data_IF_460279245455
#
_entry.id   IF_460279245455
#
_cell.length_a   1.000
_cell.length_b   1.000
_cell.length_c   1.000
_cell.angle_alpha   90.00
_cell.angle_beta   90.00
_cell.angle_gamma   90.00
#
_symmetry.space_group_name_H-M   'P 1'
#
loop_
_entity.id
_entity.type
_entity.pdbx_description
1 polymer ?
#
# COMPACT_ATOMS: atom_id res chain seq x y z
N UNK A 1 -0.54 25.04 -1.67
CA UNK A 1 0.76 23.79 -1.11
C UNK A 1 0.98 23.72 0.18
N UNK A 2 0.64 22.36 0.55
CA UNK A 2 1.16 22.53 2.14
C UNK A 2 2.28 22.50 2.19
N UNK A 3 2.91 23.04 3.17
CA UNK A 3 4.21 22.55 4.02
C UNK A 3 3.88 21.43 5.01
N UNK A 4 4.64 20.04 4.35
CA UNK A 4 4.70 18.84 5.06
C UNK A 4 5.57 19.51 6.24
N UNK A 5 5.40 19.59 7.18
CA UNK A 5 6.72 19.67 8.85
C UNK A 5 7.38 18.53 8.49
N UNK A 6 8.60 18.42 8.99
CA UNK A 6 9.61 17.51 9.38
C UNK A 6 8.99 16.11 9.83
N UNK A 7 7.92 16.52 11.37
CA UNK A 7 7.82 16.10 12.06
C UNK A 7 5.80 14.62 11.48
N UNK A 8 5.64 15.45 10.50
CA UNK A 8 4.75 14.87 9.58
C UNK A 8 4.89 13.84 8.86
N UNK A 9 6.06 13.71 7.93
CA UNK A 9 7.08 12.86 7.86
C UNK A 9 7.61 11.74 8.12
N UNK A 10 8.17 11.85 9.27
CA UNK A 10 8.47 10.62 10.32
C UNK A 10 7.08 10.38 11.26
N UNK A 11 5.83 10.98 11.87
CA UNK A 11 4.76 10.31 11.88
C UNK A 11 4.35 9.73 10.17
N UNK A 12 4.09 10.01 9.08
CA UNK A 12 4.01 8.81 8.16
C UNK A 12 4.73 8.16 7.79
N UNK A 13 6.04 8.00 8.05
CA UNK A 13 6.84 6.88 8.20
C UNK A 13 6.64 5.79 9.39
N UNK A 14 5.92 5.94 10.57
CA UNK A 14 5.90 5.59 11.85
C UNK A 14 4.51 4.46 11.24
N UNK A 15 3.54 5.45 10.88
CA UNK A 15 2.32 4.64 10.72
C UNK A 15 2.20 3.78 9.44
N UNK A 16 3.22 3.97 8.68
CA UNK A 16 3.50 2.64 7.51
C UNK A 16 3.95 1.85 7.79
N UNK A 17 5.42 1.44 8.93
CA UNK A 17 5.97 0.98 9.51
C UNK A 17 4.70 0.13 10.06
N UNK A 18 4.23 0.78 11.17
CA UNK A 18 2.95 0.16 11.71
C UNK A 18 2.53 -0.77 10.75
N UNK A 19 1.87 0.10 9.91
CA UNK A 19 0.91 -0.66 8.58
C UNK A 19 1.49 -2.42 8.38
N UNK A 20 2.91 -1.81 8.00
CA UNK A 20 3.54 -3.58 6.90
C UNK A 20 3.94 -4.28 8.36
N UNK A 21 4.28 -3.90 9.49
CA UNK A 21 4.41 -5.06 10.87
C UNK A 21 2.36 -5.91 10.80
N UNK A 22 1.27 -5.38 11.20
CA UNK A 22 0.15 -5.61 10.69
C UNK A 22 0.00 -6.73 9.72
N UNK A 23 0.46 -6.22 8.54
CA UNK A 23 0.31 -7.36 6.67
C UNK A 23 0.80 -8.31 7.45
N UNK A 24 1.97 -8.59 8.07
CA UNK A 24 2.89 -9.42 8.44
C UNK A 24 2.54 -10.68 9.62
N UNK A 25 1.76 -9.62 10.56
CA UNK A 25 1.10 -10.31 11.83
C UNK A 25 -0.22 -10.48 11.83
N UNK A 26 -0.52 -10.14 10.70
CA UNK A 26 -2.63 -10.48 11.03
C UNK A 26 -3.07 -11.64 9.55
N UNK A 27 -4.03 -12.19 10.37
CA UNK A 27 -4.35 -13.02 8.84
C UNK A 27 -4.73 -11.64 7.95
N UNK A 28 -4.85 -12.44 6.49
CA UNK A 28 -4.86 -11.29 5.24
C UNK A 28 -6.31 -10.70 5.03
N UNK A 29 -7.20 -11.71 5.64
CA UNK A 29 -8.99 -11.08 5.87
C UNK A 29 -9.11 -9.68 6.63
N UNK A 30 -8.05 -10.25 7.82
CA UNK A 30 -8.11 -9.41 8.56
C UNK A 30 -8.07 -7.49 8.07
N UNK A 31 -6.28 -8.22 7.67
CA UNK A 31 -5.76 -6.83 7.05
C UNK A 31 -6.67 -5.81 5.75
N UNK A 32 -7.30 -7.10 4.90
CA UNK A 32 -8.14 -6.37 4.14
C UNK A 32 -9.07 -5.81 4.78
N UNK A 33 -9.98 -6.33 5.80
CA UNK A 33 -10.61 -5.20 5.80
C UNK A 33 -10.34 -4.06 6.53
N UNK A 34 -9.35 -4.14 7.24
CA UNK A 34 -9.24 -2.76 8.15
C UNK A 34 -8.69 -1.77 6.97
N UNK A 35 -7.98 -2.47 6.33
CA UNK A 35 -7.25 -1.50 4.95
C UNK A 35 -8.55 -0.44 4.28
N UNK A 36 -9.66 -1.17 3.58
CA UNK A 36 -10.75 -0.76 3.02
C UNK A 36 -11.58 -0.40 4.13
N UNK A 37 -11.80 -0.25 5.23
CA UNK A 37 -12.16 0.50 6.11
C UNK A 37 -11.35 1.49 5.88
N UNK A 38 -10.12 1.65 6.46
CA UNK A 38 -9.18 2.90 6.53
C UNK A 38 -8.93 3.58 4.94
N UNK A 39 -9.59 3.18 3.93
CA UNK A 39 -9.53 3.62 2.41
C UNK A 39 -10.53 4.76 2.82
N UNK A 40 -11.43 4.36 3.09
CA UNK A 40 -13.43 4.68 2.64
C UNK A 40 -13.18 6.63 3.97
N UNK A 41 -12.30 5.74 5.04
CA UNK A 41 -12.48 6.96 6.01
C UNK A 41 -11.80 8.02 5.85
N UNK A 42 -10.37 7.85 5.64
CA UNK A 42 -9.09 8.91 4.73
C UNK A 42 -8.53 8.54 3.91
N UNK A 43 -9.18 8.91 2.70
CA UNK A 43 -8.24 8.10 1.43
C UNK A 43 -7.00 9.15 1.28
N UNK A 44 -7.03 10.04 2.07
CA UNK A 44 -5.70 11.13 1.75
C UNK A 44 -4.19 10.52 2.30
N UNK A 45 -4.65 10.90 3.83
CA UNK A 45 -3.64 9.99 4.36
C UNK A 45 -3.60 8.40 3.86
N UNK A 46 -4.61 7.36 3.59
CA UNK A 46 -3.94 6.02 3.27
C UNK A 46 -3.41 6.05 1.83
N UNK A 47 -3.24 7.05 1.08
CA UNK A 47 -2.74 6.98 -0.19
C UNK A 47 -1.09 7.98 0.49
N UNK A 48 -1.04 8.62 1.33
CA UNK A 48 0.37 8.96 1.79
C UNK A 48 0.91 7.74 2.10
N UNK A 49 0.41 6.81 2.84
CA UNK A 49 1.06 5.84 3.68
C UNK A 49 1.12 4.42 2.40
N UNK A 50 0.57 4.38 1.64
CA UNK A 50 0.87 3.63 0.37
C UNK A 50 1.73 4.18 -0.53
N UNK A 51 2.36 5.08 -0.58
CA UNK A 51 3.28 6.15 -1.80
C UNK A 51 4.42 5.76 -0.58
N UNK A 52 4.27 6.44 0.65
CA UNK A 52 5.83 6.16 1.53
C UNK A 52 6.24 4.73 1.69
N UNK A 53 5.24 3.89 1.24
CA UNK A 53 5.47 1.91 1.41
C UNK A 53 6.19 1.96 0.05
N UNK A 54 5.23 2.52 -1.02
CA UNK A 54 6.01 2.34 -2.56
C UNK A 54 7.25 2.99 -2.67
N UNK A 55 8.22 3.56 -2.05
CA UNK A 55 9.13 3.64 -2.19
C UNK A 55 10.48 2.53 -1.56
N UNK A 56 9.91 1.84 -0.68
CA UNK A 56 10.57 0.29 -0.46
C UNK A 56 10.43 -0.96 -1.29
N UNK A 57 9.69 -0.50 -2.50
CA UNK A 57 8.83 -1.52 -3.64
C UNK A 57 9.98 -1.52 -4.37
N UNK A 58 10.58 -2.68 -4.82
CA UNK A 58 11.75 -2.57 -6.42
C UNK A 58 10.59 -2.96 -7.12
N UNK A 59 10.41 -1.05 -8.22
CA UNK A 59 9.19 -2.08 -9.03
C UNK A 59 9.65 -3.75 -10.00
N UNK A 60 10.67 -3.38 -10.07
CA UNK A 60 11.33 -5.18 -10.86
C UNK A 60 11.02 -6.24 -10.58
N UNK A 61 11.43 -6.27 -9.10
CA UNK A 61 10.87 -7.59 -8.45
C UNK A 61 10.04 -8.24 -7.40
N UNK A 62 9.37 -6.76 -7.35
CA UNK A 62 8.25 -6.76 -7.00
C UNK A 62 7.08 -7.67 -7.04
N UNK A 63 5.98 -7.95 -6.34
CA UNK A 63 5.23 -8.96 -7.19
C UNK A 63 4.10 -8.59 -7.92
N UNK A 64 3.97 -7.06 -7.90
CA UNK A 64 3.89 -6.12 -9.26
C UNK A 64 3.58 -6.65 -10.46
N UNK A 65 5.53 -6.91 -11.04
CA UNK A 65 5.27 -7.81 -11.71
C UNK A 65 4.59 -9.00 -12.03
N UNK A 66 4.37 -10.10 -11.24
CA UNK A 66 4.02 -11.18 -10.91
C UNK A 66 2.36 -10.84 -11.36
N UNK A 67 2.24 -10.06 -10.48
CA UNK A 67 0.04 -9.41 -10.80
C UNK A 67 -0.02 -8.60 -11.89
N UNK A 68 0.99 -7.85 -12.71
CA UNK A 68 0.83 -7.78 -13.95
C UNK A 68 0.80 -8.95 -15.27
N UNK A 69 1.83 -9.78 -15.05
CA UNK A 69 1.66 -11.00 -15.45
C UNK A 69 0.63 -11.67 -14.99
N UNK A 70 -0.13 -11.71 -14.27
CA UNK A 70 -1.44 -12.82 -13.36
C UNK A 70 -2.36 -12.08 -14.48
N UNK A 71 -2.39 -10.43 -14.26
CA UNK A 71 -3.77 -9.90 -14.75
C UNK A 71 -3.56 -9.85 -16.45
N UNK A 72 -2.73 -9.53 -17.04
CA UNK A 72 -2.12 -9.99 -18.20
C UNK A 72 -2.86 -10.79 -19.04
N UNK A 73 -2.51 -12.22 -17.95
CA UNK A 73 -3.23 -13.53 -18.84
C UNK A 73 -4.78 -13.54 -18.44
N UNK A 74 -4.98 -12.85 -17.37
CA UNK A 74 -6.73 -12.85 -17.07
C UNK A 74 -7.17 -12.30 -17.94
N UNK A 75 -6.70 -11.16 -18.45
CA UNK A 75 -6.99 -9.99 -19.91
C UNK A 75 -6.92 -10.52 -21.29
N UNK A 76 -5.50 -11.46 -21.33
CA UNK A 76 -5.30 -11.57 -23.06
C UNK A 76 -5.85 -12.92 -23.23
N UNK A 77 -6.40 -13.69 -22.40
CA UNK A 77 -7.37 -14.57 -23.02
C UNK A 77 -9.06 -14.58 -23.31
N UNK A 78 -9.28 -13.32 -23.96
CA UNK A 78 -10.34 -12.69 -24.07
C UNK A 78 -9.93 -11.93 -25.65
N UNK A 79 -9.14 -12.77 -26.67
CA UNK A 79 -9.11 -11.72 -27.42
C UNK A 79 -8.73 -13.45 -28.82
#
# INVERSE_FOLDING_TARGET
>A
MARYGIDQLDQCAADALALSSRVRESPPEQTYRTLTYQCHRDPERMAQLLMTLAVFVDPETATTGELLRIVGRITGDAA
#
